data_IF_855759386075
#
_entry.id   IF_855759386075
#
_cell.length_a   1.000
_cell.length_b   1.000
_cell.length_c   1.000
_cell.angle_alpha   90.00
_cell.angle_beta   90.00
_cell.angle_gamma   90.00
#
_symmetry.space_group_name_H-M   'P 1'
#
loop_
_entity.id
_entity.type
_entity.pdbx_description
1 polymer ?
#
# COMPACT_ATOMS: atom_id res chain seq x y z
N UNK A 1 -11.55 15.85 12.25
CA UNK A 1 -11.40 15.28 11.06
C UNK A 1 -12.46 14.05 11.27
N UNK A 2 -13.73 13.91 10.41
CA UNK A 2 -15.05 13.52 10.22
C UNK A 2 -14.70 12.16 9.19
N UNK A 3 -14.18 11.08 9.76
CA UNK A 3 -14.56 10.12 8.90
C UNK A 3 -16.05 9.57 8.49
N UNK A 4 -16.32 9.70 7.77
CA UNK A 4 -17.79 9.13 7.04
C UNK A 4 -17.62 7.72 7.02
N UNK A 5 -17.78 6.85 7.99
CA UNK A 5 -17.85 5.96 8.30
C UNK A 5 -19.19 5.17 7.56
N UNK A 6 -20.07 5.40 6.81
CA UNK A 6 -21.62 5.29 6.45
C UNK A 6 -21.54 4.98 5.24
N UNK A 7 -20.43 5.40 4.14
CA UNK A 7 -20.51 5.06 3.04
C UNK A 7 -19.02 3.56 2.39
N UNK A 8 -18.83 3.40 3.09
CA UNK A 8 -17.78 2.00 3.06
C UNK A 8 -17.91 0.67 3.54
N UNK A 9 -19.14 -0.11 3.09
CA UNK A 9 -19.53 -1.38 3.68
C UNK A 9 -18.43 -2.18 2.63
N UNK A 10 -18.23 -2.43 1.28
CA UNK A 10 -17.11 -2.66 0.60
C UNK A 10 -15.98 -2.96 0.86
N UNK A 11 -15.29 -3.81 1.26
CA UNK A 11 -13.38 -3.92 1.31
C UNK A 11 -12.58 -3.38 0.56
N UNK A 12 -13.19 -3.56 -1.04
CA UNK A 12 -12.58 -3.26 -2.15
C UNK A 12 -13.14 -1.75 -2.26
N UNK A 13 -13.85 -1.15 -2.06
CA UNK A 13 -14.34 0.59 -2.32
C UNK A 13 -13.46 1.32 -0.71
N UNK A 14 -13.25 0.45 0.33
CA UNK A 14 -12.30 0.87 1.11
C UNK A 14 -11.06 0.89 1.22
N UNK A 15 -10.46 -0.19 0.33
CA UNK A 15 -9.37 -0.38 -0.44
C UNK A 15 -8.86 1.02 -1.55
N UNK A 16 -10.39 0.76 -2.52
CA UNK A 16 -10.16 2.13 -3.27
C UNK A 16 -9.73 3.40 -3.23
N UNK A 17 -10.77 3.68 -1.87
CA UNK A 17 -10.43 4.79 -1.21
C UNK A 17 -9.21 5.48 -0.51
N UNK A 18 -8.72 4.25 0.18
CA UNK A 18 -7.56 4.73 0.65
C UNK A 18 -6.59 4.78 -0.12
N UNK A 19 -6.60 3.86 -1.47
CA UNK A 19 -5.56 4.32 -2.50
C UNK A 19 -5.68 5.71 -3.36
N UNK A 20 -6.58 6.09 -3.70
CA UNK A 20 -6.83 7.15 -4.34
C UNK A 20 -6.33 8.24 -3.35
N UNK A 21 -6.86 8.29 -1.64
CA UNK A 21 -6.90 9.62 -0.64
C UNK A 21 -5.05 9.57 -0.12
N UNK A 22 -4.44 8.39 -0.25
CA UNK A 22 -3.24 8.35 0.40
C UNK A 22 -2.10 8.58 -1.29
N UNK A 23 -2.38 7.90 -2.35
CA UNK A 23 -1.76 7.54 -3.24
C UNK A 23 -2.26 8.21 -4.55
N UNK A 24 -2.23 9.37 -4.40
CA UNK A 24 -3.51 10.31 -5.44
C UNK A 24 -2.33 9.67 -7.31
N UNK A 25 -1.35 9.54 -7.06
CA UNK A 25 -0.40 9.56 -8.13
C UNK A 25 -0.40 7.88 -8.56
N UNK A 26 -0.96 7.14 -7.50
CA UNK A 26 -0.45 5.71 -7.40
C UNK A 26 0.71 5.07 -6.80
N UNK A 27 0.57 3.53 -5.93
CA UNK A 27 1.96 3.48 -5.32
C UNK A 27 3.11 3.27 -6.05
N UNK A 28 3.28 4.04 -4.73
CA UNK A 28 5.25 3.89 -5.94
C UNK A 28 5.69 4.14 -4.94
N UNK A 29 7.03 3.32 -4.77
CA UNK A 29 8.26 3.27 -3.58
C UNK A 29 8.55 4.63 -3.67
N UNK A 30 8.47 4.75 -2.07
CA UNK A 30 8.96 6.25 -2.16
C UNK A 30 10.43 6.30 -1.61
N UNK A 31 11.30 5.29 -1.91
CA UNK A 31 12.90 6.02 -1.88
C UNK A 31 13.60 6.30 -3.34
N UNK A 32 12.68 5.75 -4.12
CA UNK A 32 13.08 5.49 -5.73
C UNK A 32 11.78 5.87 -7.13
N UNK A 33 10.61 6.17 -6.75
CA UNK A 33 9.60 6.29 -7.27
C UNK A 33 9.01 5.27 -8.69
N UNK A 34 10.23 4.16 -8.03
CA UNK A 34 9.65 3.00 -8.87
C UNK A 34 8.06 2.35 -8.84
N UNK A 35 6.99 2.22 -9.56
CA UNK A 35 6.02 1.59 -9.60
C UNK A 35 5.87 0.20 -8.77
N UNK A 36 4.36 0.01 -8.19
CA UNK A 36 4.43 -0.88 -7.62
C UNK A 36 4.43 -2.18 -8.46
N UNK A 37 4.11 -2.04 -9.61
CA UNK A 37 4.56 -3.04 -10.57
C UNK A 37 6.11 -3.68 -10.76
N UNK A 38 6.96 -3.10 -9.95
CA UNK A 38 8.17 -3.21 -9.68
C UNK A 38 8.42 -3.51 -8.40
N UNK A 39 7.13 -3.77 -7.67
CA UNK A 39 7.62 -4.45 -6.25
C UNK A 39 7.15 -5.91 -6.27
N UNK A 40 7.74 -6.53 -5.09
CA UNK A 40 7.52 -8.04 -5.03
C UNK A 40 7.02 -8.29 -3.61
N UNK A 41 6.44 -9.11 -3.10
CA UNK A 41 5.68 -10.00 -2.08
C UNK A 41 7.11 -10.46 -1.60
N UNK A 42 7.74 -9.92 -0.50
CA UNK A 42 8.85 -10.09 0.01
C UNK A 42 8.81 -11.46 1.11
N UNK A 43 7.63 -11.29 2.17
CA UNK A 43 7.00 -11.96 3.16
C UNK A 43 6.04 -11.86 3.87
N UNK A 44 5.48 -12.02 5.11
CA UNK A 44 4.43 -11.95 5.75
C UNK A 44 5.14 -11.49 7.30
N UNK A 45 4.41 -10.30 7.69
CA UNK A 45 4.95 -10.14 8.96
C UNK A 45 4.14 -11.41 10.10
N UNK A 46 4.84 -12.09 11.12
CA UNK A 46 4.16 -12.60 11.48
C UNK A 46 3.26 -12.64 13.22
N UNK A 47 3.44 -10.94 13.56
CA UNK A 47 2.68 -10.97 14.40
C UNK A 47 1.52 -10.00 14.09
N UNK A 48 2.00 -9.36 12.87
CA UNK A 48 0.75 -7.99 12.37
C UNK A 48 -0.01 -9.15 11.15
N UNK A 49 0.53 -10.24 10.55
CA UNK A 49 0.31 -10.75 9.30
C UNK A 49 0.30 -9.36 8.15
N UNK A 50 1.13 -8.32 8.41
CA UNK A 50 1.18 -7.45 7.36
C UNK A 50 2.13 -8.20 6.29
N UNK A 51 1.41 -7.54 5.00
CA UNK A 51 2.71 -8.30 3.90
C UNK A 51 3.77 -7.08 3.38
N UNK A 52 4.47 -7.82 3.03
CA UNK A 52 5.94 -6.89 3.38
C UNK A 52 6.01 -7.02 1.70
N UNK A 53 6.12 -5.72 1.32
CA UNK A 53 6.33 -5.76 -0.07
C UNK A 53 7.68 -5.18 -0.23
N UNK A 54 9.03 -5.33 -1.09
CA UNK A 54 9.96 -5.25 -1.29
C UNK A 54 10.19 -4.57 -3.08
N UNK A 55 10.43 -3.47 -3.23
CA UNK A 55 11.23 -2.89 -4.39
C UNK A 55 12.13 -3.41 -5.21
N UNK A 56 12.11 -3.89 -6.25
CA UNK A 56 12.90 -4.16 -7.30
C UNK A 56 13.83 -3.66 -7.95
N UNK A 57 13.69 -2.28 -7.71
CA UNK A 57 14.30 -1.17 -8.34
C UNK A 57 15.60 -0.72 -7.11
N UNK A 58 15.09 -0.71 -6.15
CA UNK A 58 16.08 -0.18 -4.41
C UNK A 58 16.51 -0.87 -3.91
N UNK A 59 15.98 -2.45 -3.92
CA UNK A 59 15.75 -3.41 -3.37
C UNK A 59 15.23 -2.72 -1.84
N UNK A 60 14.62 -2.21 -1.14
CA UNK A 60 13.92 -1.58 -0.16
C UNK A 60 11.98 -2.14 0.27
N UNK A 61 11.88 -2.11 1.25
CA UNK A 61 10.83 -2.49 1.78
C UNK A 61 9.91 -0.95 2.04
N UNK A 62 9.10 -1.55 1.03
CA UNK A 62 7.32 -0.30 1.51
C UNK A 62 7.16 0.06 2.42
N UNK A 63 7.28 -0.82 3.88
CA UNK A 63 6.99 -1.12 5.20
C UNK A 63 8.41 -1.26 5.56
N UNK A 64 8.08 -0.67 6.89
CA UNK A 64 9.51 -0.83 8.34
C UNK A 64 9.04 -1.15 9.42
#
# INVERSE_FOLDING_TARGET
MDFPIIDLIDEEQATAWLLKHFHPEGLHCPHCGADVAAARLFGTTKKSHLCIYRCLSCDRTYNL
#
